data_IF_195232805710
#
_entry.id   IF_195232805710
#
_cell.length_a   1.000
_cell.length_b   1.000
_cell.length_c   1.000
_cell.angle_alpha   90.00
_cell.angle_beta   90.00
_cell.angle_gamma   90.00
#
_symmetry.space_group_name_H-M   'P 1'
#
loop_
_entity.id
_entity.type
_entity.pdbx_description
1 polymer ?
#
# COMPACT_ATOMS: atom_id res chain seq x y z
N UNK A 1 24.78 -16.01 29.91
CA UNK A 1 23.42 -15.59 29.48
C UNK A 1 23.95 -14.40 29.49
N UNK A 2 24.23 -13.76 28.16
CA UNK A 2 24.23 -12.49 28.05
C UNK A 2 23.59 -11.36 27.21
N UNK A 3 22.92 -10.49 28.05
CA UNK A 3 21.88 -9.89 27.59
C UNK A 3 22.56 -9.04 26.76
N UNK A 4 22.25 -8.73 25.01
CA UNK A 4 22.58 -7.77 24.14
C UNK A 4 22.47 -6.02 24.96
N UNK A 5 23.93 -5.83 24.52
CA UNK A 5 24.09 -4.51 25.11
C UNK A 5 23.12 -3.26 23.85
N UNK A 6 22.65 -2.46 24.97
CA UNK A 6 22.13 -1.38 24.39
C UNK A 6 20.27 -1.13 24.08
N UNK A 7 19.73 -1.45 24.96
CA UNK A 7 17.94 -1.09 24.69
C UNK A 7 17.89 -0.77 25.89
N UNK A 8 17.67 1.01 26.32
CA UNK A 8 17.20 1.11 27.53
C UNK A 8 15.85 0.75 27.51
N UNK A 9 15.23 0.83 28.67
CA UNK A 9 13.68 0.80 28.78
C UNK A 9 13.51 2.36 28.91
N UNK A 10 12.14 2.26 27.51
CA UNK A 10 11.72 3.58 27.02
C UNK A 10 10.89 4.17 28.43
N UNK A 11 11.07 5.13 29.08
CA UNK A 11 10.57 5.50 29.92
C UNK A 11 9.20 6.59 29.40
N UNK A 12 8.30 7.03 30.63
CA UNK A 12 7.55 7.68 30.05
C UNK A 12 7.21 9.21 30.32
N UNK A 13 7.29 9.89 29.29
CA UNK A 13 7.00 10.30 28.56
C UNK A 13 7.78 9.21 27.14
N UNK A 14 6.57 8.93 26.45
CA UNK A 14 7.59 8.14 24.61
C UNK A 14 7.72 9.85 24.07
N UNK A 15 8.88 9.51 23.31
CA UNK A 15 9.45 10.70 22.07
C UNK A 15 9.62 10.00 21.10
N UNK A 16 9.66 10.41 19.91
CA UNK A 16 9.77 9.93 18.58
C UNK A 16 10.72 10.01 18.86
N UNK A 17 11.80 8.80 18.26
CA UNK A 17 13.19 8.49 17.71
C UNK A 17 13.18 7.20 19.43
N UNK A 18 12.88 7.68 20.20
CA UNK A 18 13.22 5.93 21.26
C UNK A 18 12.95 4.55 20.76
N UNK A 19 13.33 3.82 21.14
CA UNK A 19 13.58 2.70 20.76
C UNK A 19 13.51 1.57 21.41
N UNK A 20 12.67 0.29 21.49
CA UNK A 20 11.99 -0.38 22.22
C UNK A 20 12.69 -2.00 21.97
N UNK A 21 12.56 -2.83 22.38
CA UNK A 21 12.00 -4.93 21.90
C UNK A 21 10.48 -4.62 22.54
N UNK A 22 9.78 -5.39 21.82
CA UNK A 22 8.66 -5.36 21.18
C UNK A 22 8.09 -7.12 20.94
N UNK A 23 7.22 -7.51 21.14
CA UNK A 23 6.56 -8.77 20.85
C UNK A 23 5.60 -8.24 20.13
N UNK A 24 5.33 -8.88 19.14
CA UNK A 24 4.39 -8.42 17.84
C UNK A 24 2.73 -9.23 18.34
N UNK A 25 1.92 -8.48 17.97
CA UNK A 25 0.28 -9.07 18.22
C UNK A 25 0.00 -9.06 16.60
N UNK A 26 -1.28 -9.01 16.91
CA UNK A 26 -2.18 -8.91 15.21
C UNK A 26 -2.21 -8.23 14.41
N UNK A 27 -2.56 -8.66 13.41
CA UNK A 27 -2.74 -7.60 12.29
C UNK A 27 -4.03 -6.68 12.71
N UNK A 28 -3.39 -5.08 11.87
CA UNK A 28 -4.90 -3.83 12.15
C UNK A 28 -4.74 -3.63 10.72
N UNK A 29 -5.54 -3.04 10.65
CA UNK A 29 -6.18 -1.99 9.25
C UNK A 29 -4.38 -1.20 9.20
N UNK A 30 -4.37 -1.26 7.50
CA UNK A 30 -3.88 0.00 6.36
C UNK A 30 -1.81 -0.61 6.92
N UNK A 31 -2.01 -1.63 6.69
CA UNK A 31 -0.29 -2.74 7.06
C UNK A 31 0.31 -2.25 8.69
N UNK A 32 0.05 -2.25 9.63
CA UNK A 32 0.10 -2.21 10.85
C UNK A 32 0.01 -3.41 11.89
N UNK A 33 0.82 -3.94 12.29
CA UNK A 33 0.67 -4.75 13.71
C UNK A 33 0.85 -4.07 15.22
N UNK A 34 -0.15 -4.74 15.93
CA UNK A 34 -0.03 -3.95 17.40
C UNK A 34 0.42 -4.89 18.58
N UNK A 35 1.31 -4.11 19.20
CA UNK A 35 2.19 -4.09 20.15
C UNK A 35 1.94 -3.12 21.40
N UNK A 36 2.48 -3.52 23.04
CA UNK A 36 2.57 -3.02 23.72
C UNK A 36 3.57 -2.67 23.78
N UNK A 37 3.56 -1.19 24.49
CA UNK A 37 4.56 -0.52 25.72
C UNK A 37 4.38 0.59 26.42
N UNK A 38 4.50 -0.11 27.66
CA UNK A 38 4.28 0.64 29.23
C UNK A 38 3.00 2.00 28.91
N UNK A 39 1.91 0.79 29.02
CA UNK A 39 0.48 1.28 28.99
C UNK A 39 -0.24 1.69 26.99
N UNK A 40 0.66 1.91 26.04
CA UNK A 40 0.63 2.60 25.28
C UNK A 40 0.36 0.80 23.85
N UNK A 41 -0.82 1.27 23.54
CA UNK A 41 -0.81 0.55 22.05
C UNK A 41 -0.01 1.19 21.31
N UNK A 42 0.76 0.13 20.58
CA UNK A 42 1.61 0.79 19.36
C UNK A 42 1.49 -0.17 17.89
N UNK A 43 0.97 1.00 17.00
CA UNK A 43 1.07 0.57 15.36
C UNK A 43 2.27 0.26 14.76
N UNK A 44 2.76 -0.66 14.52
CA UNK A 44 4.53 -0.83 14.31
C UNK A 44 3.94 -1.55 12.30
N UNK A 45 4.93 -0.75 11.83
CA UNK A 45 4.65 -1.17 10.64
C UNK A 45 6.17 -1.84 10.29
N UNK A 46 6.44 -2.90 9.21
CA UNK A 46 7.53 -3.62 8.87
C UNK A 46 7.45 -4.69 9.99
N UNK A 47 6.68 -5.02 10.57
CA UNK A 47 6.62 -6.29 11.70
C UNK A 47 5.64 -7.35 11.34
N UNK A 48 5.73 -8.33 11.66
CA UNK A 48 4.92 -9.42 11.24
C UNK A 48 3.97 -9.89 12.88
N UNK A 49 2.65 -11.06 13.05
CA UNK A 49 2.68 -11.27 13.73
C UNK A 49 3.52 -12.58 14.30
N UNK A 50 4.04 -12.87 16.01
CA UNK A 50 4.17 -13.66 16.16
C UNK A 50 5.69 -13.44 16.33
N UNK A 51 6.70 -12.17 16.08
CA UNK A 51 7.86 -11.60 15.81
C UNK A 51 8.47 -11.02 16.97
N UNK A 52 9.57 -11.05 17.26
CA UNK A 52 10.27 -10.06 18.33
C UNK A 52 10.56 -9.56 17.55
N UNK A 53 10.50 -7.97 17.89
CA UNK A 53 11.40 -6.54 17.11
C UNK A 53 12.09 -5.76 17.87
N UNK A 54 13.13 -5.20 17.26
CA UNK A 54 13.26 -3.77 17.98
C UNK A 54 12.55 -3.07 17.08
N UNK A 55 11.68 -2.03 17.59
CA UNK A 55 11.40 -0.50 17.25
C UNK A 55 11.83 0.75 17.09
N UNK A 56 12.10 1.45 15.91
CA UNK A 56 11.56 3.17 16.69
C UNK A 56 11.07 3.80 16.71
N UNK A 57 10.18 4.59 17.59
CA UNK A 57 9.04 5.77 17.56
C UNK A 57 8.84 6.43 16.67
N UNK A 58 8.08 6.63 15.54
CA UNK A 58 7.99 7.57 14.52
C UNK A 58 6.68 8.45 14.93
N UNK A 59 5.56 8.20 15.42
CA UNK A 59 4.79 9.03 15.33
C UNK A 59 4.15 8.95 17.26
N UNK A 60 4.07 10.24 17.80
CA UNK A 60 3.33 9.98 19.13
C UNK A 60 2.38 10.97 19.32
N UNK A 61 1.18 10.75 19.40
CA UNK A 61 -0.17 11.09 20.20
C UNK A 61 -0.55 10.92 21.18
N UNK A 62 -1.70 11.36 21.53
CA UNK A 62 -2.08 11.45 22.73
C UNK A 62 -2.46 10.09 23.34
N UNK A 63 -3.11 9.16 22.43
CA UNK A 63 -3.56 7.71 22.74
C UNK A 63 -2.97 6.64 21.95
N UNK A 64 -2.01 7.02 20.90
CA UNK A 64 -1.80 5.67 19.63
C UNK A 64 -0.21 6.79 19.76
N UNK A 65 0.78 5.29 19.65
CA UNK A 65 1.85 5.30 19.28
C UNK A 65 2.41 4.85 18.09
N UNK A 66 2.92 5.47 17.13
CA UNK A 66 3.22 4.59 15.92
C UNK A 66 4.98 3.89 15.66
N UNK A 67 5.37 3.17 15.46
CA UNK A 67 6.95 3.05 15.20
C UNK A 67 6.67 1.88 13.64
N UNK A 68 8.31 2.07 13.65
CA UNK A 68 8.64 0.90 12.31
C UNK A 68 9.51 -0.23 13.12
N UNK A 69 9.34 -1.76 12.99
CA UNK A 69 10.49 -2.22 12.90
C UNK A 69 11.79 -2.25 12.29
N UNK A 70 12.95 -2.03 13.13
CA UNK A 70 14.05 -1.15 12.74
C UNK A 70 15.63 -2.74 12.74
N UNK A 71 15.14 -3.68 13.51
CA UNK A 71 15.28 -5.01 13.02
C UNK A 71 14.50 -6.19 13.68
N UNK A 72 14.70 -7.52 13.08
CA UNK A 72 14.08 -8.55 13.40
C UNK A 72 14.63 -9.58 13.99
N UNK A 73 14.98 -9.78 15.18
CA UNK A 73 15.20 -10.06 16.94
C UNK A 73 14.71 -12.01 16.36
N UNK A 74 13.64 -12.06 16.40
CA UNK A 74 12.89 -13.47 15.97
C UNK A 74 11.82 -13.25 15.21
N UNK A 75 12.41 -13.98 13.82
CA UNK A 75 11.30 -13.68 12.87
C UNK A 75 10.09 -15.04 12.15
N UNK A 76 9.11 -14.62 11.99
CA UNK A 76 8.49 -15.21 11.80
C UNK A 76 8.18 -16.24 10.58
N UNK A 77 7.82 -17.35 10.47
CA UNK A 77 8.16 -17.87 9.58
C UNK A 77 7.76 -17.43 8.33
N UNK A 78 6.58 -16.93 7.88
CA UNK A 78 5.87 -16.30 6.91
C UNK A 78 6.53 -15.22 6.67
N UNK A 79 7.97 -14.60 7.31
CA UNK A 79 8.59 -13.61 6.91
C UNK A 79 9.45 -13.81 5.64
N UNK A 80 9.29 -12.98 4.51
CA UNK A 80 10.60 -13.16 3.18
C UNK A 80 11.12 -11.54 3.16
N UNK A 81 11.96 -11.89 2.47
CA UNK A 81 13.28 -10.71 1.98
C UNK A 81 12.22 -9.99 1.12
N UNK A 82 11.72 -8.39 1.61
CA UNK A 82 11.06 -8.11 0.30
C UNK A 82 11.76 -7.82 -0.92
N UNK A 83 11.53 -7.83 -1.66
CA UNK A 83 11.71 -7.73 -3.51
C UNK A 83 12.33 -6.14 -3.47
N UNK A 84 11.29 -5.17 -3.24
CA UNK A 84 11.80 -3.73 -3.50
C UNK A 84 12.74 -3.63 -2.12
N UNK A 85 13.89 -2.83 -2.45
CA UNK A 85 14.97 -2.30 -1.48
C UNK A 85 13.97 -1.29 -0.75
N UNK A 86 13.25 0.01 -1.67
CA UNK A 86 12.42 0.83 -0.99
C UNK A 86 11.46 0.20 0.13
N UNK A 87 10.68 -0.79 0.09
CA UNK A 87 9.63 -1.22 1.26
C UNK A 87 10.70 -1.28 2.95
N UNK A 88 11.09 -0.45 2.96
CA UNK A 88 12.05 -0.56 4.33
C UNK A 88 11.26 0.59 5.59
N UNK A 89 12.36 1.05 6.53
CA UNK A 89 11.62 1.69 7.81
C UNK A 89 12.92 3.01 6.93
N UNK A 90 11.67 4.11 7.29
CA UNK A 90 12.04 5.31 6.15
C UNK A 90 12.26 5.49 4.51
N UNK A 91 11.51 3.96 4.42
CA UNK A 91 11.60 4.51 2.86
C UNK A 91 10.63 4.42 2.50
N UNK A 92 10.23 4.01 1.07
CA UNK A 92 8.86 4.26 0.50
C UNK A 92 7.64 3.49 1.06
N UNK A 93 6.58 5.01 1.04
CA UNK A 93 5.43 4.48 1.82
C UNK A 93 4.68 3.21 0.90
N UNK A 94 4.65 3.05 0.04
CA UNK A 94 3.97 2.65 -1.10
C UNK A 94 3.62 1.20 -0.93
N UNK A 95 3.61 0.61 -0.17
CA UNK A 95 4.35 -0.99 0.14
C UNK A 95 4.22 -1.52 1.33
N UNK A 96 3.15 -2.26 1.58
CA UNK A 96 2.84 -2.39 3.50
C UNK A 96 3.40 -4.04 3.61
N UNK A 97 3.07 -5.01 2.63
CA UNK A 97 3.05 -6.28 3.28
C UNK A 97 4.56 -6.97 1.86
N UNK A 98 5.36 -6.50 2.04
CA UNK A 98 6.23 -6.83 1.08
C UNK A 98 7.38 -7.91 1.57
N UNK A 99 7.42 -7.73 2.63
CA UNK A 99 7.77 -8.53 4.11
C UNK A 99 7.58 -9.88 3.92
N UNK A 100 6.36 -10.12 3.85
CA UNK A 100 5.32 -10.89 4.19
C UNK A 100 5.25 -11.92 3.09
N UNK A 101 5.22 -13.13 3.32
CA UNK A 101 5.07 -14.21 2.40
C UNK A 101 3.62 -14.17 1.55
N UNK A 102 3.02 -14.43 0.49
CA UNK A 102 2.36 -13.90 -0.36
C UNK A 102 1.24 -14.67 0.27
N UNK A 103 1.03 -15.94 0.21
CA UNK A 103 0.14 -16.90 0.94
C UNK A 103 -0.71 -15.87 1.73
N UNK A 104 0.31 -15.85 3.23
CA UNK A 104 0.21 -15.10 4.74
C UNK A 104 -0.42 -14.20 4.24
N UNK A 105 -0.12 -13.12 3.19
CA UNK A 105 -0.81 -11.21 3.38
C UNK A 105 -2.39 -11.67 2.39
N UNK A 106 -2.87 -12.51 2.30
CA UNK A 106 -4.41 -13.14 1.66
C UNK A 106 -4.66 -13.19 3.26
N UNK A 107 -4.51 -14.20 3.86
CA UNK A 107 -4.96 -14.52 5.27
C UNK A 107 -4.79 -13.04 6.52
N UNK A 108 -4.10 -12.65 6.41
CA UNK A 108 -4.03 -11.02 7.24
C UNK A 108 -4.91 -10.24 6.57
N UNK A 109 -5.08 -10.23 5.41
CA UNK A 109 -6.25 -8.87 4.89
C UNK A 109 -7.29 -9.37 4.95
N UNK A 110 -8.22 -11.07 4.84
CA UNK A 110 -8.90 -11.43 5.62
C UNK A 110 -9.46 -11.40 7.54
N UNK A 111 -8.16 -11.48 8.07
CA UNK A 111 -8.13 -10.97 9.38
C UNK A 111 -8.50 -9.51 9.33
N UNK A 112 -8.13 -8.78 8.94
CA UNK A 112 -7.99 -7.59 9.26
C UNK A 112 -9.79 -6.71 9.08
N UNK A 113 -10.39 -7.96 7.97
CA UNK A 113 -11.85 -7.56 7.04
C UNK A 113 -12.65 -7.82 8.16
N UNK A 114 -12.54 -9.26 8.51
CA UNK A 114 -13.26 -10.37 10.11
C UNK A 114 -13.12 -9.39 11.02
N UNK A 115 -12.25 -9.18 11.73
CA UNK A 115 -11.73 -8.33 12.79
C UNK A 115 -12.70 -6.56 12.94
N UNK A 116 -12.86 -5.85 11.48
CA UNK A 116 -13.73 -5.01 10.92
C UNK A 116 -15.15 -5.35 11.55
N UNK A 117 -15.10 -6.09 10.56
CA UNK A 117 -17.01 -6.33 10.77
C UNK A 117 -17.21 -7.14 12.19
N UNK A 118 -16.38 -7.77 12.95
CA UNK A 118 -16.85 -8.15 14.64
C UNK A 118 -17.08 -7.00 15.03
N UNK A 119 -16.12 -5.91 15.29
CA UNK A 119 -16.31 -4.89 16.28
C UNK A 119 -16.86 -4.00 15.30
N UNK A 120 -17.29 -3.55 14.38
CA UNK A 120 -17.84 -2.27 14.12
C UNK A 120 -19.12 -2.51 12.93
N UNK A 121 -19.48 -3.53 12.75
CA UNK A 121 -20.76 -4.01 12.24
C UNK A 121 -21.58 -4.70 13.05
N UNK A 122 -20.80 -5.09 14.18
CA UNK A 122 -21.56 -6.36 14.90
C UNK A 122 -21.47 -7.65 14.31
N UNK A 123 -21.32 -8.08 13.75
CA UNK A 123 -21.26 -9.54 13.09
C UNK A 123 -19.74 -10.23 12.84
N UNK A 124 -20.14 -11.00 14.34
CA UNK A 124 -18.81 -11.74 14.59
C UNK A 124 -18.74 -13.37 13.45
N UNK A 125 -17.68 -13.83 13.48
CA UNK A 125 -18.42 -15.28 12.93
C UNK A 125 -18.62 -15.60 11.23
N UNK A 126 -18.15 -14.47 10.87
CA UNK A 126 -18.45 -14.23 9.23
C UNK A 126 -17.16 -14.74 8.31
N UNK A 127 -17.31 -15.89 8.25
CA UNK A 127 -16.19 -16.36 7.15
C UNK A 127 -15.81 -15.55 6.10
N UNK A 128 -14.28 -14.42 5.96
CA UNK A 128 -14.11 -14.24 5.10
C UNK A 128 -12.72 -14.65 4.78
N UNK A 129 -12.71 -14.60 3.01
CA UNK A 129 -11.90 -15.38 2.13
C UNK A 129 -11.05 -13.64 1.34
N UNK A 130 -10.04 -13.76 1.00
CA UNK A 130 -9.35 -12.98 -0.22
C UNK A 130 -9.10 -13.77 -0.85
N UNK A 131 -9.35 -13.18 -2.25
CA UNK A 131 -8.57 -13.87 -3.46
C UNK A 131 -7.58 -12.92 -4.07
N UNK A 132 -6.63 -13.39 -4.51
CA UNK A 132 -5.81 -12.38 -5.24
C UNK A 132 -6.04 -12.29 -6.75
N UNK A 133 -5.93 -10.96 -7.44
CA UNK A 133 -6.69 -10.60 -8.83
C UNK A 133 -5.51 -10.57 -9.68
N UNK A 134 -5.59 -11.66 -10.50
CA UNK A 134 -4.71 -12.08 -11.54
C UNK A 134 -3.44 -11.95 -11.20
N UNK A 135 -3.10 -13.08 -10.12
CA UNK A 135 -1.71 -13.28 -9.75
C UNK A 135 -0.51 -14.26 -10.16
N UNK A 136 0.39 -13.87 -11.00
CA UNK A 136 1.12 -14.46 -11.11
C UNK A 136 2.20 -15.34 -9.94
N UNK A 137 1.80 -15.11 -8.91
CA UNK A 137 2.30 -15.21 -7.95
C UNK A 137 3.61 -14.23 -7.02
N UNK A 138 3.62 -13.56 -7.89
CA UNK A 138 4.77 -12.48 -7.18
C UNK A 138 4.20 -10.95 -6.59
N UNK A 139 3.13 -11.12 -6.93
CA UNK A 139 2.36 -9.89 -6.59
C UNK A 139 2.93 -8.26 -6.68
N UNK A 140 3.98 -8.46 -7.75
CA UNK A 140 4.04 -7.27 -8.24
C UNK A 140 4.13 -6.83 -9.72
N UNK A 141 3.87 -5.34 -9.89
CA UNK A 141 3.49 -5.26 -11.70
C UNK A 141 2.19 -5.15 -11.96
N UNK A 142 1.49 -4.72 -11.26
CA UNK A 142 -0.47 -4.62 -11.79
C UNK A 142 -0.80 -3.52 -11.15
N UNK A 143 0.39 -2.42 -10.75
CA UNK A 143 -0.30 -0.89 -10.72
C UNK A 143 -0.18 -0.33 -12.45
N UNK A 144 -1.56 -0.35 -12.68
CA UNK A 144 -1.35 0.75 -14.29
C UNK A 144 -1.45 2.09 -14.08
N UNK A 145 -1.06 2.46 -13.23
CA UNK A 145 -1.30 4.11 -12.84
C UNK A 145 -0.26 4.28 -11.94
N UNK A 146 0.50 4.82 -11.74
CA UNK A 146 1.57 5.98 -10.60
C UNK A 146 1.57 7.68 -11.08
N UNK A 147 1.43 8.10 -10.03
CA UNK A 147 1.78 9.20 -9.27
C UNK A 147 2.84 9.31 -8.94
N UNK A 148 3.92 10.23 -9.17
CA UNK A 148 5.03 10.42 -9.01
C UNK A 148 5.09 11.36 -8.77
N UNK A 149 5.45 12.13 -7.43
CA UNK A 149 5.75 13.70 -6.71
C UNK A 149 7.30 13.86 -7.23
N UNK A 150 7.03 15.62 -7.34
CA UNK A 150 8.48 15.74 -8.09
C UNK A 150 8.80 16.57 -6.99
N UNK A 151 10.07 16.20 -6.40
CA UNK A 151 10.34 17.38 -5.36
C UNK A 151 11.75 18.67 -5.93
N UNK A 152 11.87 19.54 -4.91
CA UNK A 152 11.97 20.41 -5.43
C UNK A 152 13.46 20.72 -6.25
N UNK A 153 14.57 19.62 -6.55
CA UNK A 153 15.51 19.73 -7.30
C UNK A 153 14.54 19.08 -8.82
N UNK A 154 13.57 18.71 -9.18
CA UNK A 154 13.42 18.46 -9.92
C UNK A 154 13.33 17.07 -10.15
N UNK A 155 13.46 16.05 -8.88
CA UNK A 155 13.58 14.50 -9.54
C UNK A 155 12.25 14.28 -8.70
N UNK A 156 11.77 13.21 -9.66
CA UNK A 156 10.50 12.38 -9.50
C UNK A 156 10.79 11.25 -8.54
N UNK A 157 9.57 11.04 -7.46
CA UNK A 157 9.65 9.97 -6.19
C UNK A 157 8.65 9.64 -5.73
N UNK A 158 8.79 8.86 -4.74
CA UNK A 158 7.29 8.30 -4.05
C UNK A 158 7.67 9.03 -2.47
N UNK A 159 6.11 9.19 -2.09
CA UNK A 159 6.28 9.58 -0.88
C UNK A 159 6.65 8.42 0.38
N UNK A 160 7.66 9.12 1.54
CA UNK A 160 7.67 8.18 2.92
C UNK A 160 6.62 8.06 3.09
N UNK A 161 6.68 7.10 4.58
CA UNK A 161 5.11 6.75 4.75
C UNK A 161 4.47 8.29 5.71
N UNK A 162 3.47 8.62 5.16
CA UNK A 162 2.54 9.40 5.78
C UNK A 162 3.35 10.85 6.14
N UNK A 163 4.25 10.92 5.58
CA UNK A 163 5.54 12.54 5.23
C UNK A 163 5.08 13.39 3.79
N UNK A 164 5.91 14.44 3.50
CA UNK A 164 5.54 15.08 2.35
C UNK A 164 7.53 14.80 1.77
N UNK A 165 7.91 13.97 2.28
CA UNK A 165 9.28 13.80 1.82
C UNK A 165 9.15 12.73 0.86
N UNK A 166 9.86 13.44 -0.44
CA UNK A 166 9.56 12.54 -1.79
C UNK A 166 11.05 11.69 -1.25
N UNK A 167 10.94 10.48 -1.69
CA UNK A 167 11.61 9.20 -1.62
C UNK A 167 12.33 8.94 -3.23
N UNK A 168 13.53 9.32 -3.36
CA UNK A 168 13.83 8.72 -4.96
C UNK A 168 14.25 7.23 -5.38
N UNK A 169 12.61 7.01 -5.85
CA UNK A 169 12.17 5.48 -5.84
C UNK A 169 12.61 5.35 -7.24
N UNK A 170 14.40 4.72 -7.77
CA UNK A 170 14.84 4.37 -8.97
C UNK A 170 13.62 3.38 -9.86
N UNK A 171 13.21 2.46 -8.81
CA UNK A 171 11.72 1.01 -9.46
C UNK A 171 10.97 0.75 -8.76
N UNK A 172 10.01 1.22 -9.22
CA UNK A 172 8.34 0.89 -8.50
C UNK A 172 8.11 -0.82 -8.65
N UNK A 173 8.36 -1.63 -8.18
CA UNK A 173 7.92 -3.25 -8.58
C UNK A 173 6.44 -3.75 -8.71
N UNK A 174 5.55 -2.72 -8.30
CA UNK A 174 3.94 -2.22 -8.05
C UNK A 174 3.59 -1.77 -9.87
N UNK A 175 4.84 -1.02 -10.15
CA UNK A 175 4.33 -0.13 -11.51
C UNK A 175 4.52 -1.24 -13.15
N UNK A 176 3.29 -1.17 -13.43
CA UNK A 176 3.31 -2.11 -14.80
C UNK A 176 4.45 -2.10 -15.20
N UNK A 177 4.90 -3.19 -16.22
CA UNK A 177 6.06 -3.09 -16.97
C UNK A 177 6.23 -1.85 -17.92
N UNK A 178 5.16 -1.59 -19.08
CA UNK A 178 4.90 -0.57 -19.76
C UNK A 178 5.51 0.74 -18.78
N UNK A 179 4.85 1.11 -17.47
CA UNK A 179 5.44 1.96 -16.65
C UNK A 179 7.02 1.97 -16.12
N UNK A 180 7.34 1.09 -16.04
CA UNK A 180 8.62 0.89 -15.47
C UNK A 180 9.69 1.06 -16.41
N UNK A 181 9.43 0.60 -17.63
CA UNK A 181 10.22 1.11 -18.99
C UNK A 181 10.29 2.86 -19.22
N UNK A 182 9.18 3.40 -18.71
CA UNK A 182 9.71 4.97 -19.18
C UNK A 182 10.98 6.03 -18.42
N UNK A 183 11.54 5.02 -17.37
CA UNK A 183 12.56 5.87 -16.59
C UNK A 183 12.33 7.12 -16.00
N UNK A 184 10.47 6.69 -15.45
CA UNK A 184 10.52 8.24 -14.83
C UNK A 184 11.15 9.08 -13.48
N UNK A 185 11.72 7.75 -12.75
CA UNK A 185 12.45 8.65 -11.82
C UNK A 185 13.93 9.40 -12.14
N UNK A 186 14.41 8.76 -13.11
CA UNK A 186 15.48 9.01 -14.16
C UNK A 186 15.71 10.68 -14.64
N UNK A 187 14.42 10.98 -15.17
CA UNK A 187 14.34 11.63 -15.93
C UNK A 187 13.84 13.17 -14.81
N UNK A 188 14.70 13.98 -14.67
CA UNK A 188 14.48 15.88 -14.08
C UNK A 188 13.35 15.96 -14.79
N UNK A 189 12.43 16.88 -14.19
CA UNK A 189 11.31 17.34 -14.48
C UNK A 189 11.43 19.36 -13.50
N UNK A 190 12.46 20.04 -13.58
CA UNK A 190 12.49 20.97 -13.14
C UNK A 190 11.09 22.15 -12.89
N UNK A 191 10.83 22.69 -11.93
CA UNK A 191 9.76 23.36 -11.90
C UNK A 191 8.01 22.52 -11.95
N UNK A 192 8.15 21.41 -12.59
CA UNK A 192 6.99 20.32 -12.18
C UNK A 192 6.75 20.19 -10.71
N UNK A 193 5.53 19.67 -10.12
CA UNK A 193 4.97 18.76 -8.87
C UNK A 193 4.97 17.54 -9.10
N UNK A 194 4.33 17.19 -10.58
CA UNK A 194 3.41 15.62 -10.24
C UNK A 194 3.86 15.26 -11.96
N UNK A 195 4.02 13.85 -11.72
CA UNK A 195 4.04 13.41 -13.32
C UNK A 195 3.08 12.24 -12.84
N UNK A 196 2.20 12.17 -13.82
CA UNK A 196 1.37 10.75 -13.67
C UNK A 196 1.26 9.92 -14.77
N UNK A 197 1.35 8.91 -14.71
CA UNK A 197 1.47 7.77 -16.05
C UNK A 197 0.32 6.68 -15.68
N UNK A 198 -0.39 6.39 -17.01
CA UNK A 198 -1.33 5.66 -16.92
C UNK A 198 -1.21 4.07 -18.05
N UNK A 199 -1.09 3.34 -17.75
CA UNK A 199 -1.38 2.09 -18.80
C UNK A 199 -2.65 1.93 -19.54
N UNK A 200 -2.96 1.72 -20.81
CA UNK A 200 -4.17 1.18 -20.98
C UNK A 200 -4.15 -0.36 -21.36
N UNK A 201 -5.46 -0.84 -21.67
CA UNK A 201 -5.41 -2.29 -22.17
C UNK A 201 -5.00 -2.60 -23.56
N UNK A 202 -4.65 -1.33 -24.40
CA UNK A 202 -3.89 -1.47 -25.42
C UNK A 202 -2.25 -1.64 -24.75
N UNK A 203 -1.73 -1.86 -23.97
CA UNK A 203 -0.33 -1.57 -23.72
C UNK A 203 0.27 0.05 -23.74
N UNK A 204 -0.18 0.82 -24.44
CA UNK A 204 0.27 1.83 -24.63
C UNK A 204 0.23 2.96 -23.14
N UNK A 205 1.42 3.60 -22.72
CA UNK A 205 1.49 4.27 -21.48
C UNK A 205 1.41 5.78 -21.99
N UNK A 206 0.66 6.37 -21.57
CA UNK A 206 0.40 7.99 -21.23
C UNK A 206 0.74 9.08 -19.87
N UNK A 207 1.50 9.89 -20.75
CA UNK A 207 2.21 10.51 -18.93
C UNK A 207 1.71 11.97 -19.30
N UNK A 208 1.00 12.54 -17.80
CA UNK A 208 0.89 14.07 -17.74
C UNK A 208 2.22 14.53 -16.74
N UNK A 209 2.15 15.93 -17.16
CA UNK A 209 3.31 16.57 -16.12
C UNK A 209 2.14 17.51 -15.61
N UNK A 210 2.03 17.84 -14.08
CA UNK A 210 1.01 18.78 -13.82
C UNK A 210 -0.52 19.12 -14.21
N UNK A 211 -1.08 18.05 -14.84
CA UNK A 211 -1.91 17.61 -15.29
C UNK A 211 -2.30 17.90 -16.85
N UNK A 212 -1.24 18.10 -17.61
CA UNK A 212 -1.29 18.29 -18.65
C UNK A 212 -0.15 17.06 -19.72
N UNK A 213 -0.80 16.45 -20.49
CA UNK A 213 -0.15 15.52 -21.45
C UNK A 213 1.24 15.60 -22.00
N UNK A 214 1.77 14.84 -21.42
CA UNK A 214 3.39 15.49 -21.97
C UNK A 214 3.71 14.21 -23.16
N UNK A 215 3.04 13.15 -23.39
CA UNK A 215 3.43 12.26 -23.87
C UNK A 215 1.81 11.12 -24.03
N UNK A 216 2.38 10.01 -25.34
CA UNK A 216 0.74 9.28 -25.44
C UNK A 216 -0.44 9.94 -25.54
N UNK A 217 -2.02 9.39 -25.13
CA UNK A 217 -2.91 10.06 -25.37
C UNK A 217 -3.40 10.51 -24.07
N UNK A 218 -4.42 11.93 -24.57
CA UNK A 218 -5.07 12.03 -23.08
C UNK A 218 -6.20 11.25 -22.52
N UNK A 219 -6.74 10.16 -23.10
CA UNK A 219 -7.53 9.32 -22.84
C UNK A 219 -6.99 8.23 -23.17
N UNK A 220 -7.50 7.32 -22.50
CA UNK A 220 -6.65 5.74 -22.85
C UNK A 220 -7.79 5.09 -22.28
N UNK A 221 -7.65 3.77 -23.39
CA UNK A 221 -9.12 2.17 -23.53
C UNK A 221 -8.88 1.91 -22.00
N UNK A 222 -10.14 1.32 -21.41
CA UNK A 222 -9.97 0.49 -20.32
C UNK A 222 -11.13 -0.47 -21.15
N UNK A 223 -11.44 -1.85 -20.59
CA UNK A 223 -12.18 -2.68 -20.84
C UNK A 223 -12.56 -3.17 -19.41
N UNK A 224 -14.05 -2.78 -19.12
CA UNK A 224 -14.75 -3.86 -18.59
C UNK A 224 -15.99 -4.24 -18.69
N UNK A 225 -16.21 -5.61 -18.23
CA UNK A 225 -17.43 -6.53 -18.80
C UNK A 225 -17.78 -6.42 -20.26
N UNK A 226 -16.90 -6.28 -21.26
CA UNK A 226 -16.89 -5.99 -22.50
C UNK A 226 -17.59 -4.52 -23.10
N UNK A 227 -17.25 -3.46 -22.04
CA UNK A 227 -17.25 -2.19 -22.48
C UNK A 227 -16.40 -1.50 -22.40
N UNK A 228 -15.96 -0.90 -23.65
CA UNK A 228 -15.11 0.10 -23.38
C UNK A 228 -15.32 1.43 -22.54
N UNK A 229 -14.30 1.86 -22.13
CA UNK A 229 -14.24 3.22 -21.03
C UNK A 229 -12.96 3.97 -21.81
N UNK A 230 -12.90 5.53 -21.96
CA UNK A 230 -12.05 6.33 -22.13
C UNK A 230 -11.44 7.06 -20.39
N UNK A 231 -10.44 6.66 -20.40
CA UNK A 231 -9.96 7.43 -18.77
C UNK A 231 -8.86 8.41 -18.84
N UNK A 232 -9.30 9.60 -18.60
CA UNK A 232 -8.71 10.74 -18.42
C UNK A 232 -6.91 10.82 -17.93
N UNK A 233 -5.68 10.83 -18.45
CA UNK A 233 -4.46 10.92 -17.69
C UNK A 233 -4.08 11.01 -16.39
N UNK A 234 -5.11 12.20 -16.00
CA UNK A 234 -5.08 12.37 -14.67
C UNK A 234 -6.16 12.51 -13.79
N UNK A 235 -7.35 11.64 -14.43
CA UNK A 235 -8.68 11.64 -13.45
C UNK A 235 -8.48 9.98 -12.81
N UNK A 236 -9.14 9.76 -11.94
CA UNK A 236 -9.41 8.50 -11.13
C UNK A 236 -9.72 7.31 -11.83
N UNK A 237 -9.04 6.10 -11.79
CA UNK A 237 -9.62 4.84 -12.46
C UNK A 237 -8.87 3.96 -11.73
N UNK A 238 -9.45 2.35 -11.98
CA UNK A 238 -8.78 1.88 -10.94
C UNK A 238 -7.49 1.01 -11.17
N UNK A 239 -6.51 1.38 -10.17
CA UNK A 239 -5.18 0.88 -10.64
C UNK A 239 -4.55 -0.45 -10.95
N UNK A 240 -5.59 -1.47 -10.81
CA UNK A 240 -5.54 -2.74 -10.98
C UNK A 240 -5.75 -3.00 -12.59
N UNK A 241 -5.39 -4.06 -13.45
CA UNK A 241 -6.17 -4.68 -13.86
C UNK A 241 -7.29 -5.17 -14.42
N UNK A 242 -7.53 -5.65 -13.23
CA UNK A 242 -8.97 -6.92 -13.02
C UNK A 242 -10.04 -5.99 -12.05
N UNK A 243 -9.83 -5.25 -11.17
CA UNK A 243 -10.39 -4.29 -10.29
C UNK A 243 -12.00 -3.68 -10.76
N UNK A 244 -11.89 -2.79 -11.60
CA UNK A 244 -13.34 -2.46 -12.40
C UNK A 244 -13.71 -3.61 -12.29
N UNK A 245 -13.37 -4.59 -12.98
CA UNK A 245 -13.95 -5.88 -13.93
C UNK A 245 -14.73 -6.67 -12.86
N UNK A 246 -14.01 -6.51 -11.45
CA UNK A 246 -13.96 -7.67 -10.88
C UNK A 246 -15.19 -6.86 -9.33
N UNK A 247 -15.28 -5.94 -9.00
CA UNK A 247 -16.27 -4.45 -8.65
C UNK A 247 -17.20 -4.83 -9.07
N UNK A 248 -17.30 -4.39 -10.18
CA UNK A 248 -19.07 -4.52 -11.15
C UNK A 248 -19.26 -5.68 -11.02
N UNK A 249 -18.54 -7.06 -11.43
CA UNK A 249 -19.20 -8.68 -11.06
C UNK A 249 -19.58 -8.52 -9.97
N UNK A 250 -18.68 -8.12 -8.75
CA UNK A 250 -19.46 -8.33 -7.33
C UNK A 250 -20.84 -7.50 -6.97
N UNK A 251 -20.81 -6.90 -7.44
CA UNK A 251 -22.03 -5.88 -7.37
C UNK A 251 -23.17 -6.35 -8.01
N UNK A 252 -22.99 -6.40 -9.49
CA UNK A 252 -23.96 -7.46 -10.14
C UNK A 252 -24.48 -8.67 -9.35
N UNK A 253 -23.49 -8.94 -8.89
CA UNK A 253 -24.19 -10.75 -8.51
C UNK A 253 -24.50 -10.48 -7.25
N UNK A 254 -24.39 -9.47 -6.63
CA UNK A 254 -25.09 -9.34 -4.93
C UNK A 254 -26.40 -9.02 -4.88
N UNK A 255 -26.22 -7.54 -5.77
CA UNK A 255 -27.81 -7.07 -6.38
C UNK A 255 -28.45 -7.96 -7.37
N UNK A 256 -27.68 -8.40 -7.94
CA UNK A 256 -29.10 -9.36 -9.13
C UNK A 256 -30.31 -8.13 -9.58
N UNK A 257 -30.02 -7.52 -10.43
CA UNK A 257 -30.46 -6.17 -11.07
C UNK A 257 -31.91 -7.03 -12.07
N UNK A 258 -32.87 -6.80 -11.92
CA UNK A 258 -34.39 -7.51 -12.89
C UNK A 258 -34.54 -6.29 -13.66
N UNK A 259 -34.96 -6.06 -15.00
CA UNK A 259 -35.80 -5.51 -15.87
C UNK A 259 -36.92 -5.00 -15.13
N UNK A 260 -36.61 -3.19 -15.19
CA UNK A 260 -37.47 -2.07 -14.37
C UNK A 260 -37.10 -1.66 -13.27
N UNK A 261 -36.18 -2.41 -12.63
CA UNK A 261 -35.31 -1.86 -11.22
C UNK A 261 -34.53 -0.33 -11.67
N UNK A 262 -34.72 0.36 -10.50
CA UNK A 262 -33.76 1.37 -10.67
C UNK A 262 -32.59 1.60 -9.64
N UNK A 263 -31.84 1.61 -9.91
CA UNK A 263 -30.54 1.87 -9.08
C UNK A 263 -29.54 3.30 -9.24
N UNK A 264 -29.25 3.80 -7.91
CA UNK A 264 -28.66 4.85 -7.70
C UNK A 264 -27.32 4.50 -7.70
N UNK A 265 -26.28 5.23 -8.54
CA UNK A 265 -24.68 4.97 -8.17
C UNK A 265 -24.66 5.91 -7.78
N UNK A 266 -24.53 6.46 -6.12
CA UNK A 266 -23.47 6.94 -5.44
C UNK A 266 -22.49 7.02 -5.53
N UNK A 267 -21.75 8.26 -5.89
CA UNK A 267 -20.29 8.95 -6.30
C UNK A 267 -20.13 8.37 -7.59
N UNK A 268 -20.32 8.81 -8.80
CA UNK A 268 -20.09 8.25 -10.19
C UNK A 268 -19.25 9.23 -10.81
#
# INVERSE_FOLDING_TARGET
MTIGAGVRPVKTPVHVGDQAIVDIGPVAHGGHFIAHLTGHTVFVRHALTGERVRIAITDVSSKIVRADAIEILEASPDRVVAPCGWARPSGCGGCDFQHVERSAQLVLKAQVVRDALARHAGLPGIDVQVEALNDDGTGLHWRTRVRWTVNSDGRPGLLAYRTHDVVPVDDCLLASPGIGLLGIPHTRRPGATEVSTIEGDEGRVSVAVDGRLASGKQRTGQRVRGREWRVDVASFWQVHPRAADTLVSAVLEAGRPAPGEHWWDLYS
#
